data_IF_773530235441
#
_entry.id   IF_773530235441
#
_cell.length_a   1.000
_cell.length_b   1.000
_cell.length_c   1.000
_cell.angle_alpha   90.00
_cell.angle_beta   90.00
_cell.angle_gamma   90.00
#
_symmetry.space_group_name_H-M   'P 1'
#
loop_
_entity.id
_entity.type
_entity.pdbx_description
1 polymer ?
#
# COMPACT_ATOMS: atom_id res chain seq x y z
N UNK A 1 -19.26 30.15 -36.03
CA UNK A 1 -19.44 30.62 -34.77
C UNK A 1 -18.66 29.68 -33.76
N UNK A 2 -17.51 30.51 -33.26
CA UNK A 2 -16.62 29.85 -32.35
C UNK A 2 -17.23 30.01 -30.92
N UNK A 3 -18.44 29.19 -30.16
CA UNK A 3 -19.03 29.45 -29.01
C UNK A 3 -18.10 28.97 -28.28
N UNK A 4 -17.92 30.12 -27.04
CA UNK A 4 -17.15 29.65 -25.63
C UNK A 4 -18.16 28.55 -24.60
N UNK A 5 -18.03 27.43 -24.82
CA UNK A 5 -18.05 26.81 -23.48
C UNK A 5 -17.60 26.83 -22.52
N UNK A 6 -18.44 27.32 -21.00
CA UNK A 6 -17.47 27.62 -20.18
C UNK A 6 -18.55 26.18 -19.16
N UNK A 7 -17.33 25.20 -18.77
CA UNK A 7 -17.47 24.35 -17.58
C UNK A 7 -17.49 24.59 -16.20
N UNK A 8 -18.93 24.98 -15.34
CA UNK A 8 -18.86 24.79 -14.35
C UNK A 8 -18.29 22.99 -13.63
N UNK A 9 -17.38 22.62 -12.93
CA UNK A 9 -17.40 21.47 -12.13
C UNK A 9 -17.32 21.58 -10.71
N UNK A 10 -18.89 21.48 -10.11
CA UNK A 10 -18.56 21.08 -8.21
C UNK A 10 -17.55 20.10 -8.21
N UNK A 11 -16.57 20.07 -7.80
CA UNK A 11 -15.92 19.02 -6.89
C UNK A 11 -16.37 18.44 -5.68
N UNK A 12 -16.79 17.49 -5.17
CA UNK A 12 -16.68 17.35 -4.11
C UNK A 12 -15.47 17.52 -3.14
N UNK A 13 -14.95 18.05 -1.97
CA UNK A 13 -13.47 18.16 -1.54
C UNK A 13 -13.04 16.82 -1.13
N UNK A 14 -14.18 15.80 -0.57
CA UNK A 14 -13.98 14.44 0.26
C UNK A 14 -12.99 13.68 -0.63
N UNK A 15 -13.01 13.34 -2.04
CA UNK A 15 -11.97 12.73 -3.12
C UNK A 15 -10.99 13.08 -2.91
N UNK A 16 -10.67 14.08 -3.14
CA UNK A 16 -9.42 15.02 -2.90
C UNK A 16 -8.52 14.52 -1.28
N UNK A 17 -9.28 15.33 -0.56
CA UNK A 17 -8.68 14.83 0.93
C UNK A 17 -7.94 13.48 1.30
N UNK A 18 -9.41 12.39 0.67
CA UNK A 18 -8.94 11.28 0.74
C UNK A 18 -7.58 10.82 0.17
N UNK A 19 -7.30 11.03 -1.49
CA UNK A 19 -6.87 10.87 -2.03
C UNK A 19 -5.07 11.61 -1.51
N UNK A 20 -4.99 12.30 -1.32
CA UNK A 20 -3.84 13.21 -0.43
C UNK A 20 -3.40 12.00 0.95
N UNK A 21 -4.17 11.93 2.19
CA UNK A 21 -3.89 11.14 2.99
C UNK A 21 -3.47 9.76 2.28
N UNK A 22 -4.12 8.97 1.15
CA UNK A 22 -4.07 7.49 0.71
C UNK A 22 -2.30 7.89 0.53
N UNK A 23 -1.97 8.86 -0.51
CA UNK A 23 -1.18 9.41 -0.80
C UNK A 23 0.40 9.25 0.26
N UNK A 24 -0.36 10.13 1.52
CA UNK A 24 1.03 10.43 2.24
C UNK A 24 1.08 9.25 3.31
N UNK A 25 0.02 8.30 3.49
CA UNK A 25 -0.02 6.95 4.34
C UNK A 25 0.95 5.87 3.56
N UNK A 26 0.44 5.93 2.06
CA UNK A 26 1.88 5.31 1.19
C UNK A 26 2.80 5.33 1.05
N UNK A 27 3.45 6.46 0.94
CA UNK A 27 4.91 7.13 0.65
C UNK A 27 5.32 6.73 2.08
N UNK A 28 4.54 6.96 3.43
CA UNK A 28 5.37 6.96 4.64
C UNK A 28 5.53 5.42 4.84
N UNK A 29 4.76 4.14 4.28
CA UNK A 29 5.37 2.84 4.11
C UNK A 29 6.11 2.42 3.26
N UNK A 30 5.98 3.43 2.18
CA UNK A 30 7.30 2.92 1.29
C UNK A 30 8.42 3.22 1.75
N UNK A 31 8.41 4.46 2.14
CA UNK A 31 9.76 4.97 3.05
C UNK A 31 10.45 4.12 3.74
N UNK A 32 9.60 3.15 4.83
CA UNK A 32 9.76 2.51 6.14
C UNK A 32 10.34 1.22 5.40
N UNK A 33 10.05 0.56 4.43
CA UNK A 33 10.31 -0.43 3.53
C UNK A 33 11.64 -0.27 3.07
N UNK A 34 12.15 0.97 2.37
CA UNK A 34 13.66 1.22 1.68
C UNK A 34 14.34 1.36 3.17
N UNK A 35 14.02 2.23 4.18
CA UNK A 35 15.14 2.51 5.20
C UNK A 35 15.11 0.80 5.91
N UNK A 36 14.26 0.08 6.55
CA UNK A 36 14.54 -0.63 7.77
C UNK A 36 14.13 -2.31 6.94
N UNK A 37 13.32 -2.51 5.76
CA UNK A 37 13.67 -3.40 5.03
C UNK A 37 13.59 -3.92 4.25
N UNK A 38 14.65 -3.45 3.58
CA UNK A 38 15.40 -3.59 2.20
C UNK A 38 15.29 -4.64 1.40
N UNK A 39 15.88 -5.50 2.61
CA UNK A 39 15.98 -7.03 2.37
C UNK A 39 14.95 -7.95 2.29
N UNK A 40 13.68 -7.05 3.07
CA UNK A 40 12.89 -7.97 3.13
C UNK A 40 11.63 -8.36 2.25
N UNK A 41 11.37 -9.29 2.07
CA UNK A 41 10.32 -9.90 0.83
C UNK A 41 9.23 -9.68 1.18
N UNK A 42 8.74 -9.16 2.59
CA UNK A 42 7.58 -9.07 2.73
C UNK A 42 7.16 -7.15 2.49
N UNK A 43 5.77 -7.42 2.07
CA UNK A 43 5.52 -5.50 1.53
C UNK A 43 4.97 -5.11 2.63
N UNK A 44 5.54 -4.26 3.87
CA UNK A 44 5.01 -3.39 4.63
C UNK A 44 3.90 -2.23 4.40
N UNK A 45 3.37 -1.97 3.18
CA UNK A 45 2.44 -1.46 2.76
C UNK A 45 0.79 -1.95 2.93
N UNK A 46 1.01 -3.39 2.11
CA UNK A 46 0.15 -4.55 2.06
C UNK A 46 -0.45 -4.96 3.38
N UNK A 47 0.71 -5.44 4.63
CA UNK A 47 0.73 -5.68 5.95
C UNK A 47 -0.28 -4.62 6.72
N UNK A 48 0.65 -3.36 6.63
CA UNK A 48 0.01 -1.73 7.48
C UNK A 48 -1.14 -1.47 6.89
N UNK A 49 -1.67 -1.39 5.70
CA UNK A 49 -2.83 -1.04 5.50
C UNK A 49 -4.03 -2.13 5.62
N UNK A 50 -3.51 -3.71 5.57
CA UNK A 50 -4.58 -4.36 5.69
C UNK A 50 -5.28 -4.53 7.33
N UNK A 51 -4.40 -3.88 8.09
CA UNK A 51 -5.04 -3.62 9.40
C UNK A 51 -5.56 -1.76 10.02
N UNK A 52 -5.73 -1.49 8.83
CA UNK A 52 -5.83 0.15 8.83
C UNK A 52 -7.73 0.17 7.80
N UNK A 53 -8.53 0.52 9.00
CA UNK A 53 -9.93 0.97 8.48
C UNK A 53 -9.77 1.92 7.43
N UNK A 54 -8.90 2.85 7.36
CA UNK A 54 -8.97 3.78 6.79
C UNK A 54 -8.79 3.52 5.24
N UNK A 55 -7.98 2.64 4.77
CA UNK A 55 -7.73 2.65 3.33
C UNK A 55 -8.87 1.78 2.62
N UNK A 56 -10.07 1.22 3.74
CA UNK A 56 -11.31 0.79 3.33
C UNK A 56 -12.28 2.05 3.08
N UNK A 57 -12.30 2.22 3.99
CA UNK A 57 -12.83 4.25 4.07
C UNK A 57 -12.43 4.91 2.64
N UNK A 58 -11.45 4.65 2.55
CA UNK A 58 -11.10 5.67 0.86
C UNK A 58 -11.37 4.86 -0.07
N UNK A 59 -11.40 3.61 -0.28
CA UNK A 59 -11.75 2.63 -1.56
C UNK A 59 -13.26 3.01 -1.62
N UNK A 60 -14.24 2.97 -0.66
CA UNK A 60 -15.44 2.95 -0.73
C UNK A 60 -16.00 4.52 -1.58
N UNK A 61 -15.14 5.12 -0.60
CA UNK A 61 -15.43 6.71 -1.20
C UNK A 61 -15.31 7.07 -2.71
N UNK A 62 -14.41 6.39 -2.66
CA UNK A 62 -13.49 6.48 -4.37
C UNK A 62 -14.62 5.52 -5.21
N UNK A 63 -15.02 4.60 -5.12
CA UNK A 63 -16.46 3.72 -5.56
C UNK A 63 -17.59 4.47 -5.77
N UNK A 64 -18.23 5.28 -4.42
CA UNK A 64 -19.29 6.42 -4.50
C UNK A 64 -18.99 7.13 -5.01
N UNK A 65 -18.00 7.98 -5.34
CA UNK A 65 -17.39 9.00 -6.21
C UNK A 65 -17.05 8.72 -7.39
N UNK A 66 -17.29 7.90 -7.99
CA UNK A 66 -16.48 7.27 -9.37
C UNK A 66 -17.78 7.66 -10.87
N UNK A 67 -19.10 7.71 -10.09
CA UNK A 67 -20.17 8.45 -11.04
C UNK A 67 -20.00 9.81 -11.69
N UNK A 68 -19.20 10.57 -10.58
CA UNK A 68 -18.69 12.14 -11.15
C UNK A 68 -17.80 12.01 -11.77
N UNK A 69 -16.38 11.15 -11.67
CA UNK A 69 -15.52 10.89 -12.60
C UNK A 69 -15.78 10.65 -13.59
N UNK A 70 -16.66 9.47 -13.85
CA UNK A 70 -16.85 8.66 -15.71
C UNK A 70 -17.73 9.82 -16.31
N UNK A 71 -18.62 10.91 -15.06
CA UNK A 71 -18.94 12.05 -16.01
C UNK A 71 -18.02 12.76 -16.56
N UNK A 72 -17.20 13.08 -15.82
CA UNK A 72 -15.77 14.18 -16.26
C UNK A 72 -15.36 13.63 -17.52
N UNK A 73 -14.85 12.32 -17.24
CA UNK A 73 -13.83 11.57 -18.01
C UNK A 73 -14.57 11.57 -19.61
N UNK A 74 -15.95 11.05 -19.42
CA UNK A 74 -16.96 10.79 -21.02
C UNK A 74 -17.48 12.00 -21.53
N UNK A 75 -17.22 13.35 -20.65
CA UNK A 75 -17.59 14.25 -21.19
C UNK A 75 -16.31 14.78 -22.01
N UNK A 76 -14.94 14.33 -21.57
CA UNK A 76 -14.07 15.13 -21.84
C UNK A 76 -13.19 14.39 -23.37
N UNK A 77 -13.75 13.19 -23.64
CA UNK A 77 -13.47 12.00 -24.17
C UNK A 77 -14.87 12.35 -25.38
N UNK A 78 -15.46 12.78 -25.27
CA UNK A 78 -17.02 13.40 -26.42
C UNK A 78 -16.66 14.46 -26.67
N UNK A 79 -15.93 15.44 -26.08
CA UNK A 79 -15.68 17.25 -26.61
C UNK A 79 -14.43 17.52 -26.03
N UNK A 80 -13.62 16.84 -27.43
CA UNK A 80 -12.02 17.44 -27.53
C UNK A 80 -11.50 18.95 -27.57
N UNK A 81 -11.57 19.95 -26.88
CA UNK A 81 -11.23 20.84 -26.43
C UNK A 81 -9.74 21.16 -27.32
N UNK A 82 -9.27 21.79 -28.45
CA UNK A 82 -7.82 21.80 -29.14
C UNK A 82 -7.15 23.04 -28.08
N UNK A 83 -8.17 24.03 -27.08
CA UNK A 83 -7.05 24.71 -26.34
C UNK A 83 -6.42 24.34 -24.88
N UNK A 84 -6.83 23.03 -24.64
CA UNK A 84 -6.79 22.67 -23.37
C UNK A 84 -6.12 21.30 -23.59
N UNK A 85 -5.14 20.70 -22.63
CA UNK A 85 -4.73 19.12 -22.90
C UNK A 85 -5.59 18.47 -21.84
N UNK A 86 -7.13 18.06 -22.63
CA UNK A 86 -8.15 17.63 -22.71
C UNK A 86 -7.94 15.66 -22.19
N UNK A 87 -7.23 15.60 -23.37
CA UNK A 87 -6.69 14.23 -23.30
C UNK A 87 -5.92 13.98 -21.65
N UNK A 88 -5.51 14.96 -21.24
CA UNK A 88 -5.03 14.69 -20.02
C UNK A 88 -5.51 14.39 -18.82
N UNK A 89 -6.36 15.41 -18.53
CA UNK A 89 -8.02 15.70 -17.84
C UNK A 89 -8.67 14.63 -18.07
N UNK A 90 -9.08 13.65 -19.28
CA UNK A 90 -9.87 12.57 -19.26
C UNK A 90 -8.99 11.07 -19.04
N UNK A 91 -7.87 11.15 -18.85
CA UNK A 91 -7.37 10.05 -18.19
C UNK A 91 -6.69 10.22 -16.45
N UNK A 92 -6.88 11.39 -16.06
CA UNK A 92 -6.56 12.02 -14.46
C UNK A 92 -7.59 11.00 -13.34
N UNK A 93 -8.79 11.38 -14.06
CA UNK A 93 -10.62 10.71 -13.24
C UNK A 93 -9.69 8.89 -13.41
N UNK A 94 -9.79 7.95 -13.95
CA UNK A 94 -9.54 6.75 -14.35
C UNK A 94 -8.27 6.49 -14.16
N UNK A 95 -7.11 6.84 -13.99
CA UNK A 95 -5.90 7.10 -13.22
C UNK A 95 -6.01 6.85 -12.30
N UNK A 96 -6.81 8.04 -11.27
CA UNK A 96 -6.71 7.91 -10.00
C UNK A 96 -7.48 6.52 -9.13
N UNK A 97 -8.82 6.66 -10.05
CA UNK A 97 -9.78 5.26 -9.26
C UNK A 97 -8.66 3.87 -9.50
N UNK A 98 -8.14 3.52 -10.80
CA UNK A 98 -7.00 2.35 -11.02
C UNK A 98 -6.16 2.73 -9.64
N UNK A 99 -5.78 3.67 -9.28
CA UNK A 99 -4.41 3.77 -8.27
C UNK A 99 -4.89 3.39 -7.20
N UNK A 100 -5.93 3.86 -6.60
CA UNK A 100 -6.51 3.68 -5.47
C UNK A 100 -6.77 2.22 -5.31
N UNK A 101 -7.59 1.65 -6.22
CA UNK A 101 -7.81 0.11 -6.42
C UNK A 101 -6.68 -0.62 -6.05
N UNK A 102 -5.46 -0.17 -7.15
CA UNK A 102 -4.37 -1.08 -7.43
C UNK A 102 -3.95 -0.86 -6.02
N UNK A 103 -3.65 0.00 -5.12
CA UNK A 103 -3.13 0.31 -3.90
C UNK A 103 -3.65 -0.43 -2.91
N UNK A 104 -5.20 -1.02 -3.01
CA UNK A 104 -6.02 -1.59 -2.13
C UNK A 104 -5.93 -2.84 -2.39
N UNK A 105 -5.55 -3.44 -3.54
CA UNK A 105 -5.36 -4.81 -3.77
C UNK A 105 -4.68 -5.49 -3.00
N UNK A 106 -3.67 -5.09 -2.69
CA UNK A 106 -2.41 -6.14 -2.16
C UNK A 106 -2.65 -5.57 -0.52
N UNK A 107 -3.33 -4.53 0.22
CA UNK A 107 -4.13 -4.85 1.73
C UNK A 107 -5.22 -5.46 2.04
N UNK A 108 -6.12 -6.10 0.27
CA UNK A 108 -7.50 -6.33 0.83
C UNK A 108 -6.97 -8.13 0.89
N UNK A 109 -6.49 -8.35 -0.34
CA UNK A 109 -6.00 -9.81 -0.19
C UNK A 109 -5.31 -10.19 1.04
N UNK A 110 -4.03 -9.35 1.50
CA UNK A 110 -3.84 -9.25 2.77
C UNK A 110 -4.68 -9.38 4.29
N UNK A 111 -5.62 -8.49 4.28
CA UNK A 111 -6.82 -8.55 5.05
C UNK A 111 -7.60 -9.88 5.12
N UNK A 112 -7.73 -10.63 4.00
CA UNK A 112 -8.31 -12.28 3.89
C UNK A 112 -7.34 -13.50 4.29
N UNK A 113 -6.11 -12.85 4.41
CA UNK A 113 -5.00 -14.15 5.08
C UNK A 113 -4.77 -13.83 6.66
N UNK A 114 -5.35 -12.54 6.88
CA UNK A 114 -5.02 -11.99 8.21
C UNK A 114 -5.63 -13.25 9.40
N UNK A 115 -5.20 -14.08 10.60
CA UNK A 115 -3.63 -13.07 10.73
C UNK A 115 -2.31 -13.48 10.06
N UNK A 116 -2.23 -14.24 9.12
CA UNK A 116 -1.16 -14.31 8.61
C UNK A 116 -0.74 -13.35 7.57
N UNK A 117 0.57 -13.51 7.35
CA UNK A 117 0.92 -12.64 6.64
C UNK A 117 1.39 -13.26 5.03
N UNK A 118 0.92 -12.83 3.85
CA UNK A 118 1.17 -13.26 2.62
C UNK A 118 2.20 -12.91 2.22
N UNK A 119 3.50 -14.24 1.96
CA UNK A 119 4.82 -14.19 1.57
C UNK A 119 4.92 -14.25 0.28
N UNK A 120 4.30 -14.65 -0.60
CA UNK A 120 4.04 -14.59 -2.01
C UNK A 120 3.98 -12.91 -2.56
N UNK A 121 4.92 -12.41 -2.85
CA UNK A 121 4.46 -10.97 -2.47
C UNK A 121 4.90 -10.53 -4.12
N UNK A 122 5.61 -11.45 -5.19
CA UNK A 122 5.42 -10.96 -6.34
C UNK A 122 3.77 -11.58 -6.84
N UNK A 123 3.37 -12.68 -6.28
CA UNK A 123 1.55 -12.58 -6.96
C UNK A 123 0.97 -11.16 -6.34
N UNK A 124 1.17 -10.75 -4.90
CA UNK A 124 0.54 -9.70 -4.96
C UNK A 124 0.70 -8.51 -6.16
N UNK A 125 2.12 -8.43 -6.27
CA UNK A 125 2.20 -7.32 -7.13
C UNK A 125 1.45 -7.09 -8.73
N UNK A 126 1.65 -8.82 -8.91
CA UNK A 126 0.65 -9.26 -10.90
C UNK A 126 -0.97 -8.72 -10.63
N UNK A 127 -1.11 -9.40 -9.29
CA UNK A 127 -2.79 -8.93 -8.97
C UNK A 127 -2.94 -7.49 -9.11
N UNK A 128 -1.90 -6.60 -8.24
CA UNK A 128 -2.28 -5.36 -8.35
C UNK A 128 -1.95 -4.94 -9.41
N UNK A 129 -0.78 -4.48 -9.98
CA UNK A 129 -0.95 -3.92 -11.60
C UNK A 129 -1.92 -5.07 -12.56
N UNK A 130 -2.05 -5.74 -12.43
CA UNK A 130 -3.58 -6.65 -12.77
C UNK A 130 -5.21 -5.84 -13.01
N UNK A 131 -4.97 -5.68 -11.30
CA UNK A 131 -6.70 -4.88 -11.44
C UNK A 131 -6.36 -3.65 -11.65
N UNK A 132 -5.26 -3.03 -11.60
CA UNK A 132 -5.18 -1.55 -11.76
C UNK A 132 -4.77 -1.40 -13.31
N UNK A 133 -4.61 -2.28 -14.27
CA UNK A 133 -5.08 -2.03 -15.71
C UNK A 133 -6.12 -2.53 -16.18
N UNK A 134 -6.87 -3.17 -15.45
CA UNK A 134 -8.45 -3.61 -15.61
C UNK A 134 -9.29 -2.55 -15.38
N UNK A 135 -8.83 -2.12 -14.52
CA UNK A 135 -9.72 -0.93 -14.02
C UNK A 135 -9.38 0.39 -14.68
N UNK A 136 -8.19 0.51 -14.99
CA UNK A 136 -7.73 2.10 -15.85
C UNK A 136 -8.93 1.69 -17.27
N UNK A 137 -8.36 0.59 -17.71
CA UNK A 137 -8.82 0.29 -19.28
C UNK A 137 -10.42 0.40 -19.55
N UNK A 138 -10.66 -0.34 -18.14
CA UNK A 138 -12.81 0.24 -17.99
C UNK A 138 -12.92 1.41 -18.27
N UNK A 139 -12.25 2.53 -17.47
CA UNK A 139 -12.71 3.58 -16.77
C UNK A 139 -12.45 4.59 -17.99
N UNK A 140 -10.78 3.95 -19.27
CA UNK A 140 -10.48 4.95 -19.95
C UNK A 140 -11.26 4.80 -21.25
N UNK A 141 -11.10 3.52 -21.64
CA UNK A 141 -11.83 3.17 -23.23
C UNK A 141 -12.97 2.21 -22.64
N UNK A 142 -13.70 1.48 -22.21
CA UNK A 142 -14.57 0.91 -21.92
C UNK A 142 -16.13 1.85 -21.88
N UNK A 143 -16.06 2.56 -20.92
CA UNK A 143 -17.14 3.56 -20.11
C UNK A 143 -17.12 4.70 -20.73
N UNK A 144 -16.64 5.50 -21.58
CA UNK A 144 -16.84 6.19 -22.05
C UNK A 144 -17.41 6.26 -23.89
N UNK A 145 -17.09 4.91 -23.82
CA UNK A 145 -17.77 4.94 -25.27
C UNK A 145 -18.75 4.22 -25.61
N UNK A 146 -19.54 3.37 -24.31
CA UNK A 146 -20.96 2.93 -23.74
C UNK A 146 -21.95 3.97 -24.01
N UNK A 147 -21.23 5.50 -23.38
CA UNK A 147 -22.44 6.35 -22.66
C UNK A 147 -22.82 6.80 -23.81
N UNK A 148 -24.22 7.23 -23.86
CA UNK A 148 -24.90 8.26 -25.16
C UNK A 148 -25.12 9.41 -24.32
N UNK A 149 -24.68 10.83 -25.01
CA UNK A 149 -25.20 12.22 -24.62
C UNK A 149 -26.86 12.32 -25.33
N UNK A 150 -27.63 12.36 -24.34
CA UNK A 150 -28.63 12.57 -24.50
C UNK A 150 -29.30 13.64 -24.05
N UNK A 151 -29.95 15.11 -24.65
CA UNK A 151 -30.42 15.99 -23.76
C UNK A 151 -31.11 15.97 -22.35
N UNK A 152 -30.80 16.21 -20.91
CA UNK A 152 -31.53 16.12 -20.02
C UNK A 152 -31.74 17.82 -18.98
N UNK A 153 -32.48 17.33 -18.10
CA UNK A 153 -32.74 18.80 -17.23
C UNK A 153 -31.39 19.26 -16.79
N UNK A 154 -31.31 20.89 -16.59
CA UNK A 154 -30.17 21.48 -16.32
C UNK A 154 -30.04 21.33 -14.63
N UNK A 155 -29.21 21.75 -13.84
CA UNK A 155 -28.68 21.30 -12.72
C UNK A 155 -28.30 23.48 -12.14
N UNK A 156 -28.50 24.04 -13.09
CA UNK A 156 -28.44 25.36 -12.73
C UNK A 156 -29.43 26.12 -14.20
N UNK A 157 -29.88 27.19 -13.68
CA UNK A 157 -30.67 27.80 -14.67
C UNK A 157 -29.93 29.00 -15.57
N UNK A 158 -28.87 29.10 -15.16
CA UNK A 158 -28.17 29.89 -15.89
C UNK A 158 -27.24 28.72 -17.30
N UNK A 159 -27.66 27.75 -17.12
CA UNK A 159 -27.04 26.67 -18.48
C UNK A 159 -27.90 26.58 -19.88
N UNK A 160 -27.66 26.79 -20.63
CA UNK A 160 -28.45 26.64 -21.54
C UNK A 160 -28.13 25.55 -22.34
N UNK A 161 -26.86 24.65 -22.48
CA UNK A 161 -27.41 22.69 -22.78
C UNK A 161 -26.69 22.39 -21.59
N UNK A 162 -27.46 21.14 -21.14
CA UNK A 162 -27.86 20.04 -20.40
C UNK A 162 -27.36 18.58 -21.16
N UNK A 163 -26.63 18.07 -20.91
CA UNK A 163 -26.62 16.84 -21.27
C UNK A 163 -26.28 15.50 -20.32
N UNK A 164 -27.58 14.80 -20.42
CA UNK A 164 -27.00 13.51 -19.36
C UNK A 164 -25.94 12.52 -20.03
N UNK A 165 -25.49 11.79 -19.22
CA UNK A 165 -24.86 10.00 -19.67
C UNK A 165 -25.80 9.32 -19.58
N UNK A 166 -26.14 8.56 -20.18
CA UNK A 166 -27.49 7.51 -20.05
C UNK A 166 -26.77 6.06 -19.46
N UNK A 167 -25.52 5.71 -19.17
CA UNK A 167 -24.81 4.58 -19.03
C UNK A 167 -24.51 4.37 -17.64
N UNK A 168 -23.68 5.86 -17.34
CA UNK A 168 -23.54 5.96 -16.17
C UNK A 168 -24.18 5.61 -14.74
N UNK A 169 -25.61 5.33 -14.40
CA UNK A 169 -26.18 4.88 -13.15
C UNK A 169 -25.67 3.39 -13.02
N UNK A 170 -25.14 2.93 -14.24
CA UNK A 170 -25.35 1.50 -14.18
C UNK A 170 -23.50 1.08 -14.11
N UNK A 171 -22.86 1.87 -14.72
CA UNK A 171 -21.30 1.95 -15.02
C UNK A 171 -20.18 2.13 -13.49
N UNK A 172 -21.01 3.05 -12.82
CA UNK A 172 -19.91 3.65 -11.95
C UNK A 172 -19.29 2.74 -11.28
N UNK A 173 -19.94 1.70 -10.74
CA UNK A 173 -19.81 0.10 -9.58
C UNK A 173 -19.33 -1.27 -10.46
N UNK A 174 -19.60 -1.10 -11.64
CA UNK A 174 -18.74 -2.18 -12.40
C UNK A 174 -17.28 -2.12 -12.66
N UNK A 175 -16.82 -1.19 -12.17
CA UNK A 175 -15.38 -1.01 -11.92
C UNK A 175 -14.66 -1.93 -10.46
N UNK A 176 -15.68 -1.74 -9.85
CA UNK A 176 -15.63 -2.37 -8.33
C UNK A 176 -15.62 -3.90 -8.13
N UNK A 177 -16.97 -4.11 -8.92
CA UNK A 177 -17.32 -5.63 -8.93
C UNK A 177 -15.94 -6.31 -10.10
N UNK A 178 -15.64 -5.54 -10.59
CA UNK A 178 -14.29 -6.64 -11.86
C UNK A 178 -12.92 -6.48 -10.38
N UNK A 179 -12.91 -5.51 -10.03
CA UNK A 179 -11.68 -5.37 -9.24
C UNK A 179 -11.53 -6.22 -7.76
N UNK A 180 -12.84 -6.26 -7.75
CA UNK A 180 -13.44 -7.37 -6.16
C UNK A 180 -13.41 -8.93 -6.94
N UNK A 181 -14.00 -9.00 -8.11
CA UNK A 181 -13.65 -10.55 -8.70
C UNK A 181 -11.67 -10.92 -8.88
N UNK A 182 -11.52 -9.74 -9.45
CA UNK A 182 -9.75 -10.09 -9.36
C UNK A 182 -8.88 -10.21 -8.09
N UNK A 183 -9.55 -9.82 -6.69
CA UNK A 183 -9.44 -10.13 -5.67
C UNK A 183 -9.44 -11.45 -4.93
N UNK A 184 -10.51 -11.74 -5.29
CA UNK A 184 -11.41 -12.84 -4.88
C UNK A 184 -10.29 -14.10 -5.72
N UNK A 185 -10.32 -14.09 -7.21
CA UNK A 185 -9.34 -14.85 -7.75
C UNK A 185 -7.95 -14.58 -7.38
N UNK A 186 -7.46 -13.66 -6.92
CA UNK A 186 -6.16 -13.96 -6.17
C UNK A 186 -6.06 -14.57 -5.20
N UNK A 187 -6.57 -14.44 -3.80
CA UNK A 187 -7.01 -14.82 -3.08
C UNK A 187 -7.02 -16.19 -2.72
N UNK A 188 -8.01 -17.15 -4.05
CA UNK A 188 -8.21 -18.76 -4.67
C UNK A 188 -6.52 -19.10 -4.91
N UNK A 189 -6.15 -18.76 -5.67
CA UNK A 189 -4.53 -18.84 -6.63
C UNK A 189 -3.78 -18.65 -5.68
N UNK A 190 -3.69 -17.69 -4.54
CA UNK A 190 -2.75 -17.91 -3.28
C UNK A 190 -2.71 -18.90 -2.30
N UNK A 191 -4.33 -19.28 -1.67
CA UNK A 191 -4.60 -20.62 -1.21
C UNK A 191 -3.94 -21.82 -1.86
N UNK A 192 -4.65 -22.00 -3.46
CA UNK A 192 -3.80 -23.00 -3.90
C UNK A 192 -2.39 -23.08 -4.18
N UNK A 193 -1.79 -22.45 -4.34
CA UNK A 193 0.40 -22.00 -4.52
C UNK A 193 0.05 -22.17 -3.22
N UNK A 194 -0.35 -21.86 -2.21
CA UNK A 194 0.18 -22.30 -0.79
C UNK A 194 -0.17 -23.70 -0.58
N UNK A 195 -1.19 -24.52 -0.87
CA UNK A 195 -1.29 -26.02 -0.79
C UNK A 195 -0.38 -26.46 -1.16
N UNK A 196 -0.46 -26.17 -3.18
CA UNK A 196 0.25 -27.55 -3.41
C UNK A 196 2.26 -27.19 -3.66
N UNK A 197 2.09 -26.12 -3.26
CA UNK A 197 3.66 -25.71 -2.94
C UNK A 197 4.07 -25.86 -1.14
N UNK A 198 4.84 -26.86 -1.29
CA UNK A 198 5.76 -27.05 0.02
C UNK A 198 6.68 -26.93 -0.07
N UNK A 199 7.17 -26.44 1.38
CA UNK A 199 7.83 -25.26 1.86
C UNK A 199 9.27 -26.02 1.13
N UNK A 200 10.51 -25.62 1.28
CA UNK A 200 11.43 -26.21 0.60
C UNK A 200 12.24 -26.36 1.90
N UNK A 201 12.32 -25.23 2.98
CA UNK A 201 13.04 -25.50 4.30
C UNK A 201 12.54 -25.05 5.57
N UNK A 202 12.33 -26.05 6.49
CA UNK A 202 11.60 -25.91 7.76
C UNK A 202 12.53 -25.52 8.82
N UNK A 203 12.04 -24.60 9.48
CA UNK A 203 12.77 -23.57 10.55
C UNK A 203 12.34 -24.39 12.02
N UNK A 204 13.39 -24.70 12.54
CA UNK A 204 13.39 -25.40 13.66
C UNK A 204 12.30 -24.81 15.00
N UNK A 205 11.89 -25.34 15.60
CA UNK A 205 11.20 -24.67 16.66
C UNK A 205 11.82 -23.88 17.83
N UNK A 206 13.16 -24.42 17.73
CA UNK A 206 14.19 -23.64 18.54
C UNK A 206 14.94 -22.16 18.03
N UNK A 207 14.45 -21.55 16.68
CA UNK A 207 14.83 -20.72 16.14
C UNK A 207 14.29 -19.50 17.09
N UNK A 208 14.99 -18.50 17.63
CA UNK A 208 15.15 -17.35 18.63
C UNK A 208 13.62 -16.39 17.97
N UNK A 209 13.37 -16.62 16.40
CA UNK A 209 12.12 -15.54 16.38
C UNK A 209 10.80 -16.60 16.25
N UNK A 210 10.96 -17.67 15.82
CA UNK A 210 9.38 -18.56 16.72
C UNK A 210 9.35 -18.53 17.87
N UNK A 211 10.36 -18.77 18.61
CA UNK A 211 10.35 -18.70 20.34
C UNK A 211 10.07 -17.28 20.68
N UNK A 212 10.19 -16.03 20.03
CA UNK A 212 9.79 -14.81 20.32
C UNK A 212 8.62 -14.42 19.98
N UNK A 213 8.16 -15.14 18.79
CA UNK A 213 6.67 -14.87 18.32
C UNK A 213 5.31 -16.25 19.10
N UNK A 214 6.56 -17.02 19.90
CA UNK A 214 5.73 -18.24 20.84
C UNK A 214 5.12 -19.49 19.70
N UNK A 215 5.41 -19.47 18.41
CA UNK A 215 4.85 -20.38 17.89
C UNK A 215 5.67 -21.85 17.25
N UNK A 216 5.25 -23.10 16.87
CA UNK A 216 6.27 -24.04 16.65
C UNK A 216 6.66 -24.24 15.25
N UNK A 217 5.63 -23.76 14.58
CA UNK A 217 5.32 -23.49 12.76
C UNK A 217 5.75 -21.59 11.97
N UNK A 218 5.92 -21.46 11.26
CA UNK A 218 6.17 -20.52 10.40
C UNK A 218 4.59 -20.40 9.74
N UNK A 219 4.16 -21.88 9.67
CA UNK A 219 2.92 -21.43 8.50
C UNK A 219 1.81 -20.90 9.47
N UNK A 220 2.13 -20.82 10.72
CA UNK A 220 0.90 -20.39 11.62
C UNK A 220 1.14 -18.68 11.23
N UNK A 221 2.35 -18.39 11.16
CA UNK A 221 1.79 -16.72 10.86
C UNK A 221 2.47 -16.06 9.27
N UNK A 222 2.42 -17.00 8.26
CA UNK A 222 2.78 -16.84 7.04
C UNK A 222 2.43 -17.95 6.12
N UNK A 223 1.81 -17.31 5.21
CA UNK A 223 1.35 -18.27 4.14
C UNK A 223 1.90 -19.36 3.32
N UNK A 224 3.57 -19.10 2.98
CA UNK A 224 4.87 -20.13 3.28
C UNK A 224 5.65 -19.44 3.62
N UNK A 225 6.60 -20.28 4.06
CA UNK A 225 8.44 -20.23 3.81
C UNK A 225 9.40 -19.85 2.78
N UNK A 226 8.75 -19.97 1.62
CA UNK A 226 9.19 -19.68 0.56
C UNK A 226 9.70 -17.91 0.46
N UNK A 227 10.67 -17.86 -0.01
CA UNK A 227 11.24 -16.14 -0.08
C UNK A 227 11.52 -15.63 0.99
N UNK A 228 10.70 -16.34 2.48
CA UNK A 228 11.15 -15.71 4.07
C UNK A 228 12.08 -16.60 4.98
N UNK A 229 12.57 -17.43 4.17
CA UNK A 229 13.78 -18.29 4.89
C UNK A 229 14.69 -18.71 3.63
N UNK A 230 16.10 -18.44 4.10
CA UNK A 230 17.39 -18.21 3.74
C UNK A 230 18.20 -19.42 4.61
N UNK A 231 19.00 -20.22 3.40
CA UNK A 231 19.92 -20.60 4.23
C UNK A 231 21.40 -19.78 4.41
N UNK A 232 22.28 -19.68 5.25
CA UNK A 232 23.20 -18.50 5.16
C UNK A 232 24.50 -19.54 4.77
N UNK A 233 25.84 -18.56 4.29
CA UNK A 233 26.77 -20.01 4.32
C UNK A 233 27.29 -20.63 4.99
N UNK A 234 26.93 -20.17 5.68
CA UNK A 234 27.28 -21.20 7.57
C UNK A 234 26.60 -22.37 7.96
N UNK A 235 25.27 -22.61 7.03
CA UNK A 235 24.27 -23.57 6.75
C UNK A 235 23.31 -23.22 7.86
N UNK A 236 23.68 -22.36 8.09
CA UNK A 236 22.40 -21.64 9.62
C UNK A 236 20.93 -21.18 8.43
N UNK A 237 19.35 -21.54 9.22
CA UNK A 237 18.36 -20.40 8.77
C UNK A 237 18.28 -19.24 9.53
N UNK A 238 18.21 -18.27 8.42
CA UNK A 238 17.95 -16.93 8.15
C UNK A 238 16.04 -16.92 8.18
N UNK A 239 15.44 -15.78 8.69
CA UNK A 239 14.37 -15.62 8.76
C UNK A 239 14.04 -14.32 8.65
N UNK A 240 13.52 -14.18 7.38
CA UNK A 240 12.82 -12.41 7.38
C UNK A 240 12.15 -11.81 8.46
N UNK A 241 12.98 -11.11 8.59
CA UNK A 241 12.20 -9.93 9.99
C UNK A 241 11.24 -9.27 9.21
N UNK A 242 10.66 -9.00 8.45
CA UNK A 242 9.49 -8.44 7.81
C UNK A 242 7.86 -9.51 8.78
N UNK A 243 8.31 -10.34 8.96
CA UNK A 243 7.25 -11.60 9.39
C UNK A 243 6.90 -10.75 10.93
N UNK A 244 7.75 -10.06 11.57
CA UNK A 244 7.78 -9.46 13.06
C UNK A 244 6.36 -8.06 12.31
N UNK A 245 6.73 -7.52 11.43
CA UNK A 245 5.37 -6.46 10.88
C UNK A 245 3.82 -7.20 11.10
N UNK A 246 3.75 -8.23 10.92
CA UNK A 246 2.20 -9.15 12.11
C UNK A 246 2.27 -8.95 13.64
N UNK A 247 3.19 -9.04 13.86
CA UNK A 247 3.28 -8.20 15.31
C UNK A 247 3.40 -6.58 15.63
N UNK A 248 3.12 -5.80 14.65
CA UNK A 248 3.78 -4.50 14.43
C UNK A 248 5.19 -3.95 15.27
N UNK A 249 5.87 -5.18 15.08
CA UNK A 249 7.26 -4.76 15.26
C UNK A 249 8.22 -4.91 14.21
N UNK A 250 9.24 -4.04 14.21
CA UNK A 250 10.30 -3.93 13.25
C UNK A 250 11.75 -3.70 13.69
N UNK A 251 12.54 -4.06 12.85
CA UNK A 251 13.80 -4.02 12.97
C UNK A 251 14.45 -3.05 12.32
N UNK A 252 15.12 -1.86 13.36
CA UNK A 252 15.76 -1.14 12.91
C UNK A 252 17.29 -1.16 12.67
N UNK A 253 17.57 -1.94 13.50
CA UNK A 253 19.48 -2.32 13.87
C UNK A 253 19.56 -3.82 13.46
N UNK A 254 21.04 -4.44 13.50
CA UNK A 254 20.94 -5.38 13.53
C UNK A 254 20.96 -6.01 15.64
N UNK A 255 20.99 -4.88 16.37
CA UNK A 255 20.98 -4.92 17.80
C UNK A 255 18.95 -4.50 18.46
N UNK A 256 18.82 -3.87 17.64
CA UNK A 256 17.27 -3.78 17.96
C UNK A 256 16.23 -3.92 17.07
N UNK A 257 15.24 -4.35 17.70
CA UNK A 257 13.76 -4.47 17.69
C UNK A 257 12.97 -3.09 18.20
N UNK A 258 11.92 -2.65 17.23
CA UNK A 258 11.35 -1.20 18.19
C UNK A 258 9.42 -1.64 17.72
N UNK A 259 8.54 -1.01 18.01
CA UNK A 259 7.60 -0.92 17.51
C UNK A 259 7.13 -0.08 16.45
N UNK A 260 6.26 -0.83 15.29
CA UNK A 260 5.99 0.32 14.41
C UNK A 260 5.95 1.75 14.18
N UNK A 261 5.32 1.68 15.52
CA UNK A 261 4.65 3.28 16.02
C UNK A 261 5.40 3.48 16.55
N UNK A 262 7.08 3.22 16.91
CA UNK A 262 8.51 4.29 17.37
C UNK A 262 9.12 4.78 16.18
N UNK A 263 8.53 4.24 14.45
CA UNK A 263 9.08 4.40 13.60
C UNK A 263 9.26 5.83 12.93
N UNK A 264 8.00 6.54 13.03
CA UNK A 264 7.71 7.87 12.91
C UNK A 264 9.05 8.61 13.41
N UNK A 265 9.34 8.59 14.91
CA UNK A 265 10.61 8.93 15.29
C UNK A 265 11.90 9.18 14.75
N UNK A 266 12.00 7.70 14.05
CA UNK A 266 13.47 6.88 13.46
C UNK A 266 13.39 7.69 12.47
N UNK A 267 12.14 7.62 11.37
CA UNK A 267 12.27 8.53 10.07
C UNK A 267 12.33 10.27 10.35
N UNK A 268 11.79 10.52 11.04
CA UNK A 268 12.55 12.35 11.72
C UNK A 268 13.50 12.07 11.62
N UNK A 269 13.96 11.38 12.93
CA UNK A 269 16.03 11.68 12.84
C UNK A 269 16.59 11.19 11.87
N UNK A 270 15.88 10.59 10.69
CA UNK A 270 16.71 9.95 9.14
C UNK A 270 17.16 11.32 8.40
N UNK A 271 15.59 11.98 8.21
CA UNK A 271 15.57 13.24 7.89
C UNK A 271 16.06 14.71 8.32
N UNK A 272 16.87 14.71 9.84
CA UNK A 272 17.60 15.88 10.21
C UNK A 272 19.00 15.83 9.50
N UNK A 273 19.72 16.94 9.78
CA UNK A 273 20.96 17.30 9.35
C UNK A 273 21.82 17.19 10.55
N UNK A 274 23.04 16.53 10.58
CA UNK A 274 23.56 15.82 11.45
C UNK A 274 23.94 16.79 12.80
N UNK A 275 23.85 18.40 12.35
CA UNK A 275 24.41 19.62 13.37
C UNK A 275 22.98 19.50 14.26
N UNK A 276 21.95 19.60 13.69
CA UNK A 276 20.44 19.95 14.22
C UNK A 276 19.78 18.26 14.64
N UNK A 277 20.45 16.94 14.01
CA UNK A 277 20.27 15.70 15.12
C UNK A 277 20.95 15.83 16.54
N UNK A 278 22.28 16.17 16.47
CA UNK A 278 23.14 15.92 17.84
C UNK A 278 22.20 17.16 19.02
N UNK A 279 22.08 18.02 18.14
CA UNK A 279 20.64 19.30 19.63
C UNK A 279 19.57 18.90 19.64
N UNK A 280 19.39 18.11 19.08
CA UNK A 280 17.75 17.10 19.38
C UNK A 280 18.04 16.02 19.77
N UNK A 281 18.94 15.04 19.72
CA UNK A 281 19.05 13.89 20.35
C UNK A 281 18.76 14.11 22.03
N UNK A 282 18.79 15.21 22.67
CA UNK A 282 19.18 14.94 24.09
C UNK A 282 17.29 15.60 24.18
N UNK A 283 16.94 16.14 23.24
CA UNK A 283 15.06 16.15 23.47
C UNK A 283 13.86 14.66 23.71
N UNK A 284 14.59 14.41 22.55
CA UNK A 284 13.95 12.81 22.98
C UNK A 284 13.42 11.69 23.26
N UNK A 285 12.34 11.14 23.96
CA UNK A 285 11.90 10.64 24.79
C UNK A 285 12.81 8.89 24.43
N UNK A 286 13.11 8.48 25.37
CA UNK A 286 13.36 6.82 24.87
C UNK A 286 12.48 6.34 24.85
N UNK A 287 12.72 5.32 24.07
CA UNK A 287 11.90 4.03 22.99
C UNK A 287 12.23 2.49 23.84
N UNK A 288 11.09 2.25 23.63
CA UNK A 288 11.08 0.68 23.97
C UNK A 288 11.27 -0.25 23.10
N UNK A 289 13.10 -1.08 23.50
CA UNK A 289 13.21 -1.95 22.32
C UNK A 289 13.57 -3.12 22.62
N UNK A 290 13.85 -4.61 21.80
CA UNK A 290 14.21 -5.14 21.92
C UNK A 290 15.28 -5.62 21.35
N UNK A 291 16.72 -6.04 22.57
CA UNK A 291 17.42 -6.49 22.28
C UNK A 291 17.69 -7.93 20.99
N UNK A 292 18.61 -8.12 20.13
CA UNK A 292 19.08 -9.05 19.17
C UNK A 292 20.74 -8.97 19.23
N UNK A 293 20.78 -9.82 19.57
CA UNK A 293 22.50 -10.24 20.35
C UNK A 293 22.65 -11.37 18.95
N UNK A 294 23.46 -11.41 18.35
CA UNK A 294 24.09 -12.90 17.11
C UNK A 294 23.03 -12.88 16.02
N UNK A 295 22.29 -12.13 15.68
CA UNK A 295 20.91 -12.16 14.83
C UNK A 295 19.54 -12.71 15.93
N UNK A 296 20.06 -13.07 16.71
CA UNK A 296 18.91 -13.85 17.76
C UNK A 296 17.92 -12.99 18.46
N UNK A 297 16.98 -13.19 18.37
CA UNK A 297 15.62 -12.09 19.17
C UNK A 297 16.09 -12.60 20.71
N UNK A 298 16.95 -11.74 21.74
CA UNK A 298 16.57 -11.61 22.51
C UNK A 298 14.87 -11.45 23.52
N UNK A 299 14.62 -12.55 24.67
CA UNK A 299 13.65 -11.48 25.42
C UNK A 299 13.34 -10.63 26.20
N UNK A 300 14.46 -9.86 25.96
CA UNK A 300 15.02 -8.71 27.07
C UNK A 300 14.64 -7.68 26.51
N UNK A 301 13.70 -6.79 26.88
CA UNK A 301 13.48 -5.46 26.59
C UNK A 301 13.16 -4.40 27.40
N UNK A 302 14.23 -3.01 27.19
CA UNK A 302 14.60 -2.07 27.75
C UNK A 302 14.27 -0.28 26.71
N UNK A 303 14.42 0.55 27.81
CA UNK A 303 13.90 1.54 27.42
C UNK A 303 15.75 2.50 27.24
N UNK A 304 15.68 2.68 25.69
CA UNK A 304 16.68 3.39 24.91
C UNK A 304 16.64 4.48 24.85
N UNK A 305 17.51 5.70 24.86
CA UNK A 305 17.34 7.10 24.79
C UNK A 305 17.55 7.08 23.41
N UNK A 306 16.77 7.53 22.07
CA UNK A 306 16.98 7.52 20.87
C UNK A 306 18.23 8.00 19.98
N UNK A 307 18.74 8.07 20.63
CA UNK A 307 19.95 9.06 20.30
C UNK A 307 21.00 7.52 19.86
N UNK A 308 21.42 6.61 20.79
CA UNK A 308 21.94 5.72 21.06
C UNK A 308 21.41 4.49 20.41
N UNK A 309 20.29 4.54 20.01
CA UNK A 309 19.93 3.49 19.06
C UNK A 309 20.25 3.67 17.62
N UNK A 310 20.65 4.93 17.28
CA UNK A 310 21.45 4.83 15.88
C UNK A 310 22.51 5.32 15.83
N UNK A 311 23.54 4.86 16.67
CA UNK A 311 25.15 5.31 16.38
C UNK A 311 25.75 3.40 16.41
N UNK A 312 24.53 2.44 16.40
CA UNK A 312 25.31 1.06 16.02
C UNK A 312 24.83 1.07 14.87
N UNK A 313 23.51 1.97 13.91
CA UNK A 313 23.16 2.02 12.94
C UNK A 313 24.04 3.18 11.91
N UNK A 314 24.65 3.80 12.27
CA UNK A 314 25.51 4.77 11.13
C UNK A 314 26.97 4.06 11.27
N UNK A 315 26.89 3.41 11.87
CA UNK A 315 28.17 2.45 11.70
C UNK A 315 28.24 1.45 10.21
N UNK A 316 26.90 0.71 10.56
CA UNK A 316 26.20 0.23 9.42
C UNK A 316 26.11 0.39 8.07
N UNK A 317 25.82 1.83 7.92
CA UNK A 317 25.89 2.56 6.78
C UNK A 317 27.20 3.26 6.05
N UNK A 318 27.94 3.21 6.71
CA UNK A 318 29.33 3.35 6.77
C UNK A 318 30.44 2.08 5.91
N UNK A 319 29.63 1.17 6.94
CA UNK A 319 29.97 -0.56 5.82
C UNK A 319 29.13 -0.77 5.02
N UNK A 320 28.68 -0.24 3.81
CA UNK A 320 27.83 -0.79 2.88
C UNK A 320 28.09 -2.50 2.60
N UNK A 321 27.13 -3.36 3.07
CA UNK A 321 26.81 -4.46 3.08
C UNK A 321 26.89 -5.05 1.62
N UNK A 322 27.91 -5.59 1.59
CA UNK A 322 28.25 -6.47 -0.24
C UNK A 322 27.66 -7.67 0.37
#
# INVERSE_FOLDING_TARGET
MQGRVNVRWACSSILRMNTILLWMVTAYYTMLQWLFAKQSRICLVAVCLSKNVLGITVLLVTIWGNANLQTLTTYFVQNPIASTKTIILAVCGPALVASIVGIMTGPLIQLCFTPRVVTQTWLLTLFTLLNWGLVFGLETIVFPYMNLSVPGPCGFASSTNCIHLTAIPHTYYLSAVVGGAVVVVAVGTIRIHACCFRDSLRVPPTHSMLQYLGIQDLREIATSGRGCVVRNFDGDVVVDSGILVMKNMLRITNTYLTRLANAQYELFHWFLPRRIRSALAHRFRTILVVHIDKDKITRRSYYVPMHNVHVDGDEVCALGFS
#
